data_IF_573805501052
#
_entry.id   IF_573805501052
#
_cell.length_a   1.000
_cell.length_b   1.000
_cell.length_c   1.000
_cell.angle_alpha   90.00
_cell.angle_beta   90.00
_cell.angle_gamma   90.00
#
_symmetry.space_group_name_H-M   'P 1'
#
loop_
_entity.id
_entity.type
_entity.pdbx_description
1 polymer ?
#
# COMPACT_ATOMS: atom_id res chain seq x y z
N UNK A 1 -27.77 7.62 -1.12
CA UNK A 1 -26.62 7.96 0.35
C UNK A 1 -26.48 6.35 0.69
N UNK A 2 -25.42 5.94 0.79
CA UNK A 2 -25.68 4.57 1.55
C UNK A 2 -25.72 4.77 3.16
N UNK A 3 -26.57 4.14 3.40
CA UNK A 3 -27.91 3.71 4.53
C UNK A 3 -27.46 2.50 5.55
N UNK A 4 -26.87 1.74 4.98
CA UNK A 4 -26.01 0.39 5.45
C UNK A 4 -24.92 0.22 6.47
N UNK A 5 -24.71 -0.07 7.53
CA UNK A 5 -23.38 -0.10 8.31
C UNK A 5 -22.27 -0.89 7.36
N UNK A 6 -21.34 -0.13 7.69
CA UNK A 6 -19.98 -0.64 7.13
C UNK A 6 -20.28 -1.59 7.96
N UNK A 7 -18.81 -3.00 7.06
CA UNK A 7 -18.78 -3.96 7.61
C UNK A 7 -16.57 -3.90 7.89
N UNK A 8 -16.41 -4.68 8.96
CA UNK A 8 -14.78 -4.65 8.54
C UNK A 8 -14.59 -5.79 7.81
N UNK A 9 -13.57 -5.68 6.98
CA UNK A 9 -13.43 -7.16 5.84
C UNK A 9 -12.01 -7.06 5.96
N UNK A 10 -10.99 -6.21 6.63
CA UNK A 10 -9.80 -6.59 6.90
C UNK A 10 -8.48 -6.04 8.08
N UNK A 11 -8.16 -6.65 9.00
CA UNK A 11 -6.82 -6.07 9.76
C UNK A 11 -5.73 -5.74 9.10
N UNK A 12 -5.37 -4.55 8.83
CA UNK A 12 -3.87 -3.90 8.77
C UNK A 12 -2.76 -3.50 9.44
N UNK A 13 -1.71 -3.72 9.40
CA UNK A 13 -0.57 -3.10 10.05
C UNK A 13 -0.83 -2.05 10.67
N UNK A 14 -0.44 -1.82 12.07
CA UNK A 14 -0.58 -0.41 12.96
C UNK A 14 0.55 -0.72 14.04
N UNK A 15 0.44 -1.91 14.73
CA UNK A 15 1.35 -2.37 15.60
C UNK A 15 1.77 -1.32 16.74
N UNK A 16 2.96 -1.15 17.86
CA UNK A 16 3.05 -0.17 18.51
C UNK A 16 3.85 0.95 17.65
N UNK A 17 4.28 0.71 16.24
CA UNK A 17 4.89 1.95 15.70
C UNK A 17 4.13 2.10 14.65
N UNK A 18 3.62 3.10 14.12
CA UNK A 18 2.87 2.83 12.98
C UNK A 18 2.91 4.87 11.97
N UNK A 19 4.41 4.44 11.88
CA UNK A 19 4.73 5.51 11.16
C UNK A 19 4.39 6.07 9.69
N UNK A 20 4.49 5.33 8.97
CA UNK A 20 3.45 5.62 7.59
C UNK A 20 1.96 5.01 7.87
N UNK A 21 1.33 5.71 8.45
CA UNK A 21 0.22 5.30 8.60
C UNK A 21 -1.26 4.81 7.55
N UNK A 22 -1.04 5.62 6.80
CA UNK A 22 -2.11 5.75 5.78
C UNK A 22 -1.79 4.11 5.13
N UNK A 23 -3.38 4.26 4.53
CA UNK A 23 -3.36 2.80 3.76
C UNK A 23 -4.30 3.56 3.02
N UNK A 24 -4.11 3.83 1.98
CA UNK A 24 -4.54 4.04 0.38
C UNK A 24 -5.01 3.11 0.00
N UNK A 25 -6.68 2.88 -0.38
CA UNK A 25 -7.09 2.46 -1.60
C UNK A 25 -7.90 2.60 -2.98
N UNK A 26 -7.84 1.62 -3.64
CA UNK A 26 -8.28 1.83 -4.88
C UNK A 26 -8.80 0.49 -5.57
N UNK A 27 -9.84 0.51 -6.29
CA UNK A 27 -10.92 -0.59 -6.64
C UNK A 27 -10.61 -0.94 -8.15
N UNK A 28 -10.16 -2.24 -8.13
CA UNK A 28 -10.11 -2.78 -9.12
C UNK A 28 -11.38 -2.29 -10.31
N UNK A 29 -10.94 -2.13 -11.92
CA UNK A 29 -12.18 -1.78 -13.32
C UNK A 29 -13.66 -2.43 -12.73
N UNK A 30 -13.28 -3.54 -12.39
CA UNK A 30 -14.72 -4.86 -11.96
C UNK A 30 -15.48 -4.48 -10.44
N UNK A 31 -14.70 -4.29 -9.48
CA UNK A 31 -14.91 -3.99 -8.63
C UNK A 31 -15.18 -4.68 -7.56
N UNK A 32 -14.55 -6.18 -8.08
CA UNK A 32 -14.12 -7.55 -7.07
C UNK A 32 -12.95 -7.41 -6.25
N UNK A 33 -11.85 -6.49 -6.35
CA UNK A 33 -10.79 -6.49 -5.49
C UNK A 33 -10.94 -5.00 -5.02
N UNK A 34 -9.81 -4.98 -4.03
CA UNK A 34 -9.16 -3.59 -3.86
C UNK A 34 -7.94 -4.06 -3.49
N UNK A 35 -7.47 -2.67 -3.98
CA UNK A 35 -5.84 -2.70 -4.19
C UNK A 35 -5.34 -1.52 -2.71
N UNK A 36 -4.42 -2.01 -1.54
CA UNK A 36 -4.17 -1.70 -0.79
C UNK A 36 -2.67 -1.25 -0.16
N UNK A 37 -2.77 0.25 0.13
CA UNK A 37 -1.35 0.34 0.55
C UNK A 37 -0.82 0.12 1.84
N UNK A 38 0.29 -0.45 2.02
CA UNK A 38 0.74 -0.37 3.16
C UNK A 38 2.22 0.47 3.46
N UNK A 39 2.24 1.25 4.40
CA UNK A 39 3.99 1.67 4.45
C UNK A 39 4.27 1.41 5.29
N UNK A 40 6.20 1.45 5.12
CA UNK A 40 7.07 1.01 6.02
C UNK A 40 6.96 1.52 7.58
N UNK A 41 7.42 1.07 8.49
CA UNK A 41 7.66 1.77 9.92
C UNK A 41 9.11 2.86 9.85
N UNK A 42 9.60 2.78 9.07
CA UNK A 42 11.28 3.47 9.19
C UNK A 42 11.44 3.97 8.02
N UNK A 43 12.39 4.89 7.84
CA UNK A 43 13.23 5.62 6.27
C UNK A 43 14.03 4.28 5.92
N UNK A 44 15.12 3.22 6.53
CA UNK A 44 15.51 2.48 6.31
C UNK A 44 16.20 1.09 7.65
N UNK A 45 14.60 1.12 7.79
CA UNK A 45 14.82 0.17 8.79
C UNK A 45 15.21 0.51 10.11
N UNK A 46 15.44 1.60 10.31
CA UNK A 46 15.86 1.58 11.79
C UNK A 46 15.23 1.42 12.85
N UNK A 47 14.30 1.36 12.86
CA UNK A 47 13.35 0.91 14.14
C UNK A 47 13.35 -0.79 14.23
N UNK A 48 13.88 -0.97 13.63
CA UNK A 48 14.48 -2.91 13.75
C UNK A 48 13.82 -3.79 12.29
N UNK A 49 14.07 -4.53 11.89
CA UNK A 49 13.41 -5.00 11.02
C UNK A 49 12.72 -6.17 11.18
N UNK A 50 11.81 -6.33 12.54
CA UNK A 50 11.11 -7.07 12.91
C UNK A 50 10.03 -6.22 12.45
N UNK A 51 9.95 -5.12 12.90
CA UNK A 51 8.85 -4.00 12.68
C UNK A 51 8.92 -3.87 11.47
N UNK A 52 8.77 -3.93 10.53
CA UNK A 52 8.36 -3.91 8.95
C UNK A 52 7.76 -5.32 8.72
N UNK A 53 7.41 -6.05 9.15
CA UNK A 53 6.94 -7.75 8.96
C UNK A 53 4.85 -6.54 8.36
N UNK A 54 5.03 -7.86 7.42
CA UNK A 54 3.96 -6.99 6.51
C UNK A 54 3.38 -5.56 6.43
N UNK A 55 4.87 -4.66 6.42
CA UNK A 55 4.53 -3.57 5.57
C UNK A 55 5.30 -3.55 4.09
N UNK A 56 5.76 -1.83 3.81
CA UNK A 56 6.24 -1.56 2.36
C UNK A 56 5.45 -2.70 1.35
N UNK A 57 4.06 -2.92 1.06
CA UNK A 57 3.60 -3.64 -0.03
C UNK A 57 2.17 -3.39 -0.61
N UNK A 58 1.79 -3.37 -1.51
CA UNK A 58 0.74 -2.97 -2.00
C UNK A 58 -0.34 -4.80 -1.64
N UNK A 59 -0.94 -5.00 -1.02
CA UNK A 59 -2.11 -5.92 -1.31
C UNK A 59 -3.01 -5.91 -2.07
N UNK A 60 -3.63 -7.32 -2.51
CA UNK A 60 -4.64 -7.03 -3.46
C UNK A 60 -5.55 -8.32 -2.54
N UNK A 61 -6.84 -7.53 -2.22
CA UNK A 61 -7.68 -7.89 -1.59
C UNK A 61 -9.08 -8.29 -2.03
N UNK A 62 -9.57 -9.76 -2.15
CA UNK A 62 -10.65 -10.34 -3.14
C UNK A 62 -11.62 -9.87 -1.94
N UNK A 63 -12.77 -9.26 -2.31
CA UNK A 63 -14.03 -8.89 -2.13
C UNK A 63 -14.96 -9.75 -1.50
N UNK A 64 -15.07 -10.80 -2.28
CA UNK A 64 -15.99 -12.00 -2.09
C UNK A 64 -15.43 -13.08 -1.07
N UNK A 65 -14.03 -13.08 -1.64
CA UNK A 65 -13.79 -14.51 -0.46
C UNK A 65 -12.90 -13.62 0.84
N UNK A 66 -12.73 -12.45 1.19
CA UNK A 66 -12.46 -11.76 2.53
C UNK A 66 -11.10 -12.25 2.54
N UNK A 67 -10.15 -12.69 1.05
CA UNK A 67 -8.64 -12.41 1.70
C UNK A 67 -7.72 -11.97 1.05
N UNK A 68 -7.12 -11.12 1.45
CA UNK A 68 -6.11 -10.43 1.00
C UNK A 68 -4.73 -11.51 0.29
N UNK A 69 -3.90 -11.46 -0.51
CA UNK A 69 -2.68 -11.40 -1.39
C UNK A 69 -1.57 -10.18 -1.50
N UNK A 70 -0.50 -11.06 -1.23
CA UNK A 70 0.69 -9.91 -1.55
C UNK A 70 0.93 -9.61 -2.93
N UNK A 71 0.29 -8.10 -3.85
CA UNK A 71 0.62 -7.99 -5.08
C UNK A 71 1.92 -7.38 -5.48
N UNK A 72 2.54 -6.61 -4.80
CA UNK A 72 3.89 -5.89 -4.56
C UNK A 72 4.59 -5.77 -3.68
N UNK A 73 5.91 -6.04 -3.58
CA UNK A 73 6.60 -5.58 -1.65
C UNK A 73 8.10 -4.47 -2.22
N UNK A 74 8.51 -3.95 -1.61
CA UNK A 74 9.69 -3.40 -1.66
C UNK A 74 9.17 -1.52 -1.86
N UNK A 75 8.05 -1.31 -1.63
CA UNK A 75 7.18 0.26 -1.76
C UNK A 75 7.12 0.84 -0.23
N UNK A 76 8.63 1.32 -0.18
CA UNK A 76 8.66 2.41 1.38
C UNK A 76 7.25 2.74 1.50
N UNK A 77 6.84 3.81 0.73
CA UNK A 77 5.54 4.47 0.98
C UNK A 77 4.54 4.90 0.11
N UNK A 78 3.42 3.70 -0.74
CA UNK A 78 3.48 4.12 -1.84
C UNK A 78 1.56 4.75 -1.46
N UNK A 79 1.87 6.36 -1.47
CA UNK A 79 1.24 6.58 -1.17
C UNK A 79 -0.38 7.54 -2.41
N UNK A 80 0.26 7.35 -3.43
CA UNK A 80 -0.55 6.94 -4.39
C UNK A 80 -0.71 6.27 -5.36
N UNK A 81 -2.04 5.34 -6.06
CA UNK A 81 -2.18 4.99 -6.49
C UNK A 81 -3.22 5.52 -7.79
N UNK A 82 -3.05 4.46 -9.09
CA UNK A 82 -4.03 4.68 -9.90
C UNK A 82 -3.76 3.73 -11.16
N UNK A 83 -5.00 3.37 -12.28
CA UNK A 83 -5.17 2.61 -12.93
C UNK A 83 -4.76 3.44 -14.40
N UNK A 84 -4.07 2.96 -15.38
CA UNK A 84 -3.31 3.02 -15.94
C UNK A 84 -4.43 2.90 -17.16
N UNK A 85 -5.09 4.33 -17.76
CA UNK A 85 -6.53 3.51 -18.71
C UNK A 85 -6.33 3.17 -19.68
N UNK A 86 -5.33 3.02 -20.76
CA UNK A 86 -4.97 2.05 -21.92
C UNK A 86 -4.18 0.61 -21.53
N UNK A 87 -3.80 0.42 -20.26
CA UNK A 87 -3.14 -0.68 -20.56
C UNK A 87 -4.02 -1.51 -19.49
N UNK A 88 -4.60 -0.88 -18.07
CA UNK A 88 -4.80 -1.23 -17.32
C UNK A 88 -4.09 -1.71 -16.34
N UNK A 89 -3.17 -1.17 -16.42
CA UNK A 89 -1.80 -1.54 -14.78
C UNK A 89 -1.82 -0.37 -14.00
N UNK A 90 -1.30 -0.74 -12.78
CA UNK A 90 -1.57 -0.12 -11.94
C UNK A 90 -0.41 0.21 -11.55
N UNK A 91 -0.31 1.88 -11.35
CA UNK A 91 0.79 2.57 -10.99
C UNK A 91 0.69 3.23 -9.45
N UNK A 92 1.78 3.58 -9.13
CA UNK A 92 2.33 3.99 -7.29
C UNK A 92 3.17 4.55 -7.27
N UNK A 93 2.69 5.68 -7.22
CA UNK A 93 3.50 7.26 -6.59
C UNK A 93 4.41 6.70 -4.91
N UNK A 94 5.79 6.45 -4.91
CA UNK A 94 6.29 5.96 -3.77
C UNK A 94 6.98 6.77 -3.21
N UNK A 95 6.60 7.53 -1.81
CA UNK A 95 7.73 8.41 -1.22
C UNK A 95 9.11 7.44 -0.42
N UNK A 96 10.05 7.40 -1.22
CA UNK A 96 10.94 6.31 -1.01
C UNK A 96 11.90 6.84 0.17
N UNK A 97 13.65 6.35 0.36
CA UNK A 97 14.19 6.68 1.22
C UNK A 97 14.70 8.88 1.02
N UNK A 98 14.51 9.09 2.66
CA UNK A 98 14.85 9.98 3.27
C UNK A 98 16.30 10.13 3.35
N UNK A 99 16.99 11.65 3.60
CA UNK A 99 18.39 11.87 3.47
C UNK A 99 19.46 11.08 2.26
N UNK A 100 18.81 10.56 1.32
CA UNK A 100 19.72 10.90 0.21
C UNK A 100 20.74 11.51 -0.89
N UNK A 101 20.35 12.89 -0.45
CA UNK A 101 20.41 13.92 -1.26
C UNK A 101 19.79 13.69 -2.61
N UNK A 102 20.37 14.90 -3.82
CA UNK A 102 19.71 15.50 -5.12
C UNK A 102 19.78 14.60 -6.26
N UNK A 103 20.64 13.10 -5.70
CA UNK A 103 21.14 12.49 -7.23
C UNK A 103 20.73 10.92 -6.98
N UNK A 104 19.15 11.09 -6.46
CA UNK A 104 18.31 10.00 -6.71
C UNK A 104 16.88 10.04 -7.60
N UNK A 105 17.26 9.66 -9.30
CA UNK A 105 16.08 9.21 -10.00
C UNK A 105 15.46 8.41 -9.57
N UNK A 106 13.82 8.64 -9.34
CA UNK A 106 12.86 7.81 -9.00
C UNK A 106 12.21 7.78 -10.35
N UNK A 107 12.41 6.77 -10.99
CA UNK A 107 11.64 6.38 -11.80
C UNK A 107 11.35 4.90 -12.05
N UNK A 108 10.12 4.41 -11.26
CA UNK A 108 9.62 3.16 -11.36
C UNK A 108 8.54 3.34 -12.53
N UNK A 109 9.13 2.59 -13.41
CA UNK A 109 7.85 2.29 -14.47
C UNK A 109 7.43 0.96 -14.16
#
# INVERSE_FOLDING_TARGET
MITSPGVKVADLPAGPIDHHWTKNIIASADGTHLFISVGSNSNAAENGIEFETDRARILDFDIQAGKARVFATGLRNANGMSWQPQTGELWAAVNERDDLGNDLEALTK
#
